data_IF_853158786626
#
_entry.id   IF_853158786626
#
_cell.length_a   1.000
_cell.length_b   1.000
_cell.length_c   1.000
_cell.angle_alpha   90.00
_cell.angle_beta   90.00
_cell.angle_gamma   90.00
#
_symmetry.space_group_name_H-M   'P 1'
#
loop_
_entity.id
_entity.type
_entity.pdbx_description
1 polymer ?
#
# COMPACT_ATOMS: atom_id res chain seq x y z
N UNK A 1 -26.61 5.94 -10.84
CA UNK A 1 -25.43 5.45 -10.50
C UNK A 1 -24.19 6.06 -11.02
N UNK A 2 -23.45 6.15 -9.56
CA UNK A 2 -21.83 6.61 -9.21
C UNK A 2 -21.17 5.06 -10.06
N UNK A 3 -20.66 5.80 -11.24
CA UNK A 3 -19.24 4.63 -11.57
C UNK A 3 -18.28 5.26 -10.76
N UNK A 4 -17.42 4.24 -9.67
CA UNK A 4 -16.99 4.75 -9.31
C UNK A 4 -14.94 4.93 -10.37
N UNK A 5 -15.00 6.08 -10.61
CA UNK A 5 -13.75 6.02 -11.61
C UNK A 5 -12.67 6.65 -10.72
N UNK A 6 -11.36 6.31 -10.68
CA UNK A 6 -10.95 6.54 -9.18
C UNK A 6 -10.58 7.88 -10.10
N UNK A 7 -11.22 8.85 -9.47
CA UNK A 7 -11.63 10.35 -9.98
C UNK A 7 -10.45 10.89 -8.61
N UNK A 8 -9.71 11.38 -8.21
CA UNK A 8 -9.40 12.53 -6.59
C UNK A 8 -9.64 13.60 -7.85
N UNK A 9 -10.79 14.05 -8.23
CA UNK A 9 -11.36 15.23 -9.12
C UNK A 9 -11.96 16.21 -8.08
N UNK A 10 -12.57 15.46 -6.73
CA UNK A 10 -12.42 16.45 -5.65
C UNK A 10 -11.10 17.15 -5.41
N UNK A 11 -10.55 18.40 -5.73
CA UNK A 11 -9.51 19.43 -5.16
C UNK A 11 -10.43 19.01 -3.82
N UNK A 12 -9.68 18.73 -2.66
CA UNK A 12 -9.92 18.69 -1.28
C UNK A 12 -10.08 20.22 -1.06
N UNK A 13 -11.31 21.22 -0.83
CA UNK A 13 -11.06 22.72 -0.72
C UNK A 13 -10.72 23.06 0.61
N UNK A 14 -10.32 21.84 1.60
CA UNK A 14 -10.39 21.86 2.62
C UNK A 14 -8.58 21.50 3.47
N UNK A 15 -8.38 20.81 2.19
CA UNK A 15 -7.10 20.42 3.18
C UNK A 15 -5.96 21.34 2.98
N UNK A 16 -5.14 21.63 3.83
CA UNK A 16 -4.04 22.68 4.27
C UNK A 16 -2.70 22.32 3.12
N UNK A 17 -3.11 21.27 2.31
CA UNK A 17 -1.52 20.80 1.66
C UNK A 17 -1.66 21.82 0.03
N UNK A 18 -0.64 22.15 0.07
CA UNK A 18 0.11 23.06 -1.06
C UNK A 18 -0.53 22.27 -2.39
N UNK A 19 -1.21 23.26 -3.29
CA UNK A 19 -1.55 22.42 -4.85
C UNK A 19 -0.40 22.30 -5.63
N UNK A 20 -0.94 21.65 -6.40
CA UNK A 20 0.75 21.63 -7.62
C UNK A 20 1.25 22.80 -8.27
N UNK A 21 2.10 23.71 -8.09
CA UNK A 21 3.09 24.78 -8.23
C UNK A 21 2.39 25.12 -9.70
N UNK A 22 2.04 25.82 -9.89
CA UNK A 22 1.88 27.01 -11.27
C UNK A 22 3.03 26.41 -11.96
N UNK A 23 4.10 26.61 -11.77
CA UNK A 23 5.25 26.62 -12.16
C UNK A 23 6.00 25.30 -12.72
N UNK A 24 5.54 24.07 -12.40
CA UNK A 24 5.68 22.54 -12.90
C UNK A 24 5.48 22.14 -14.05
N UNK A 25 7.06 22.33 -14.93
CA UNK A 25 6.70 22.46 -16.24
C UNK A 25 6.22 21.03 -16.60
N UNK A 26 6.55 19.64 -16.37
CA UNK A 26 5.68 18.43 -17.18
C UNK A 26 4.37 18.25 -16.52
N UNK A 27 3.76 17.85 -17.65
CA UNK A 27 2.12 17.47 -17.83
C UNK A 27 1.78 16.44 -16.39
N UNK A 28 0.58 16.45 -15.98
CA UNK A 28 0.28 16.06 -14.69
C UNK A 28 0.35 13.84 -14.53
N UNK A 29 0.23 13.69 -16.23
CA UNK A 29 0.64 12.44 -16.78
C UNK A 29 2.20 11.71 -16.50
N UNK A 30 3.01 12.69 -16.84
CA UNK A 30 4.53 12.73 -16.74
C UNK A 30 5.14 12.72 -15.75
N UNK A 31 4.40 13.93 -14.43
CA UNK A 31 4.63 13.83 -13.17
C UNK A 31 4.59 12.88 -12.25
N UNK A 32 3.45 12.46 -12.81
CA UNK A 32 2.70 10.78 -11.84
C UNK A 32 3.55 9.35 -12.49
N UNK A 33 4.31 9.28 -13.46
CA UNK A 33 5.28 8.31 -14.20
C UNK A 33 6.77 8.99 -13.13
N UNK A 34 6.81 10.07 -13.16
CA UNK A 34 8.53 10.19 -12.26
C UNK A 34 8.11 9.84 -10.58
N UNK A 35 7.23 10.61 -10.28
CA UNK A 35 6.73 10.32 -8.62
C UNK A 35 6.83 8.78 -8.31
N UNK A 36 6.03 7.88 -9.42
CA UNK A 36 6.11 6.37 -8.77
C UNK A 36 7.41 5.92 -9.64
N UNK A 37 8.88 6.24 -10.00
CA UNK A 37 9.81 5.88 -10.37
C UNK A 37 10.51 6.24 -9.64
N UNK A 38 10.30 6.99 -8.76
CA UNK A 38 11.03 7.66 -7.50
C UNK A 38 10.47 7.05 -5.82
N UNK A 39 9.23 6.79 -5.87
CA UNK A 39 8.83 6.01 -4.99
C UNK A 39 9.36 4.71 -5.16
N UNK A 40 9.61 3.50 -6.18
CA UNK A 40 10.51 2.38 -6.39
C UNK A 40 11.64 2.27 -6.22
N UNK A 41 12.59 3.22 -6.47
CA UNK A 41 14.17 3.71 -6.04
C UNK A 41 13.89 3.63 -4.63
N UNK A 42 12.99 4.48 -4.07
CA UNK A 42 12.99 4.52 -2.86
C UNK A 42 12.96 3.16 -2.21
N UNK A 43 11.95 2.62 -2.33
CA UNK A 43 11.43 1.39 -1.73
C UNK A 43 12.56 0.37 -2.12
N UNK A 44 13.02 0.24 -3.04
CA UNK A 44 14.78 -0.35 -3.66
C UNK A 44 15.36 -0.02 -2.36
N UNK A 45 15.76 1.06 -2.48
CA UNK A 45 17.01 1.97 -1.15
C UNK A 45 16.54 0.99 -0.06
N UNK A 46 15.30 1.10 0.59
CA UNK A 46 14.87 0.69 1.84
C UNK A 46 14.79 -0.58 2.09
N UNK A 47 15.44 -1.45 1.22
CA UNK A 47 15.16 -3.46 0.78
C UNK A 47 13.84 -4.12 0.65
N UNK A 48 13.19 -3.14 0.83
CA UNK A 48 11.49 -3.56 0.52
C UNK A 48 11.37 -4.39 -1.11
N UNK A 49 10.95 -5.63 -0.94
CA UNK A 49 10.31 -5.66 -2.18
C UNK A 49 9.45 -6.06 -2.41
N UNK A 50 8.85 -6.68 -3.87
CA UNK A 50 7.33 -6.46 -4.04
C UNK A 50 6.90 -7.79 -4.13
N UNK A 51 5.88 -8.54 -3.15
CA UNK A 51 5.21 -9.77 -3.94
C UNK A 51 4.17 -9.83 -4.67
N UNK A 52 3.93 -10.20 -5.94
CA UNK A 52 2.71 -10.35 -6.84
C UNK A 52 2.03 -11.90 -6.29
N UNK A 53 0.99 -11.74 -5.73
CA UNK A 53 0.25 -13.25 -5.33
C UNK A 53 -1.40 -13.03 -5.63
N UNK A 54 -1.49 -14.21 -6.46
CA UNK A 54 -3.26 -14.99 -6.84
C UNK A 54 -3.88 -15.62 -5.78
N UNK A 55 -5.10 -14.80 -5.31
CA UNK A 55 -5.60 -15.25 -3.85
C UNK A 55 -6.81 -15.27 -4.36
N UNK A 56 -8.21 -16.12 -3.99
CA UNK A 56 -9.58 -16.12 -4.53
C UNK A 56 -10.18 -14.80 -3.76
N UNK A 57 -11.18 -13.78 -4.95
CA UNK A 57 -11.83 -12.90 -4.41
C UNK A 57 -12.04 -12.79 -3.40
N UNK A 58 -13.08 -14.24 -2.04
CA UNK A 58 -13.85 -14.40 -1.26
C UNK A 58 -12.54 -13.95 -0.06
N UNK A 59 -10.74 -14.54 -0.29
CA UNK A 59 -10.38 -14.63 0.76
C UNK A 59 -9.99 -13.19 0.90
N UNK A 60 -9.68 -12.24 -0.25
CA UNK A 60 -9.20 -10.59 -0.28
C UNK A 60 -10.02 -10.30 0.13
N UNK A 61 -11.83 -10.04 -0.14
CA UNK A 61 -13.00 -9.54 0.58
C UNK A 61 -12.94 -9.95 2.20
N UNK A 62 -12.32 -11.00 2.74
CA UNK A 62 -12.11 -11.42 4.27
C UNK A 62 -10.73 -10.52 4.76
N UNK A 63 -10.35 -10.33 4.09
CA UNK A 63 -8.34 -9.76 4.21
C UNK A 63 -8.81 -8.50 4.60
N UNK A 64 -9.38 -7.65 3.49
CA UNK A 64 -9.99 -6.39 3.86
C UNK A 64 -10.71 -5.39 4.95
N UNK A 65 -11.77 -6.65 4.84
CA UNK A 65 -12.55 -6.35 6.11
C UNK A 65 -12.00 -6.55 7.96
N UNK A 66 -11.08 -7.08 7.64
CA UNK A 66 -10.26 -7.49 8.52
C UNK A 66 -9.09 -6.73 8.94
N UNK A 67 -8.57 -6.00 7.35
CA UNK A 67 -7.55 -4.40 7.92
C UNK A 67 -8.34 -3.60 8.07
N UNK A 68 -9.73 -3.28 7.57
CA UNK A 68 -10.70 -1.99 8.30
C UNK A 68 -11.15 -1.81 9.63
N UNK A 69 -11.02 -3.32 9.94
CA UNK A 69 -11.55 -3.12 11.66
C UNK A 69 -10.23 -3.07 12.68
N UNK A 70 -9.10 -3.14 12.40
CA UNK A 70 -7.76 -3.05 12.84
C UNK A 70 -7.18 -1.99 12.64
N UNK A 71 -7.67 -0.88 11.79
CA UNK A 71 -7.52 0.56 10.56
C UNK A 71 -5.89 0.30 10.13
N UNK A 72 -5.79 -1.03 9.60
CA UNK A 72 -4.05 -1.09 8.91
C UNK A 72 -4.55 -1.69 7.46
N UNK A 73 -3.06 -1.35 7.01
CA UNK A 73 -2.83 -1.68 5.56
C UNK A 73 -2.37 -3.27 5.03
N UNK A 74 -3.31 -3.52 4.24
CA UNK A 74 -3.03 -5.12 4.00
C UNK A 74 -1.28 -5.46 3.69
N UNK A 75 -0.53 -4.94 3.30
CA UNK A 75 0.92 -5.15 3.32
C UNK A 75 1.45 -5.31 4.82
N UNK A 76 0.95 -4.14 5.92
CA UNK A 76 1.23 -4.15 7.21
C UNK A 76 0.79 -5.54 7.99
N UNK A 77 -0.57 -5.51 7.87
CA UNK A 77 -1.07 -6.73 8.46
C UNK A 77 -0.58 -8.08 8.14
N UNK A 78 0.07 -8.53 6.99
CA UNK A 78 0.68 -9.34 5.97
C UNK A 78 2.05 -9.69 6.37
N UNK A 79 2.58 -8.64 6.90
CA UNK A 79 3.92 -8.87 7.63
C UNK A 79 4.06 -9.03 8.93
N UNK A 80 3.03 -8.61 9.85
CA UNK A 80 2.60 -8.76 11.26
C UNK A 80 2.49 -10.34 11.24
N UNK A 81 1.49 -11.26 10.00
CA UNK A 81 1.15 -12.42 9.86
C UNK A 81 2.35 -13.38 9.77
N UNK A 82 3.15 -12.79 9.06
CA UNK A 82 4.65 -13.70 8.81
C UNK A 82 5.34 -13.46 10.18
N UNK A 83 5.39 -12.38 10.98
CA UNK A 83 6.23 -12.47 12.00
C UNK A 83 5.44 -13.30 13.05
N UNK A 84 4.40 -13.29 13.56
CA UNK A 84 3.63 -13.98 14.09
C UNK A 84 3.90 -15.92 14.23
N UNK A 85 3.63 -15.93 12.55
CA UNK A 85 3.70 -17.57 12.41
C UNK A 85 5.54 -17.60 12.58
N UNK A 86 6.41 -16.71 12.39
CA UNK A 86 8.13 -16.95 12.75
C UNK A 86 8.45 -17.13 13.69
N UNK A 87 7.43 -16.33 14.56
CA UNK A 87 7.57 -16.17 16.28
C UNK A 87 7.47 -17.47 16.82
N UNK A 88 6.01 -18.28 16.45
CA UNK A 88 5.75 -19.43 17.33
C UNK A 88 6.83 -20.26 16.75
N UNK A 89 7.34 -20.69 15.50
CA UNK A 89 8.13 -21.51 15.55
C UNK A 89 9.71 -22.23 16.39
N UNK A 90 10.00 -20.70 16.65
CA UNK A 90 10.89 -20.73 17.58
C UNK A 90 10.98 -21.62 18.85
N UNK A 91 9.52 -21.75 19.39
CA UNK A 91 9.03 -22.05 20.55
C UNK A 91 9.36 -23.81 20.24
N UNK A 92 8.94 -24.40 19.48
CA UNK A 92 8.68 -25.64 18.43
C UNK A 92 10.22 -26.38 18.66
N UNK A 93 11.20 -25.46 18.13
CA UNK A 93 12.51 -26.16 17.92
C UNK A 93 13.42 -26.61 19.16
N UNK A 94 13.20 -26.49 19.92
CA UNK A 94 13.79 -26.64 21.85
C UNK A 94 13.49 -27.76 22.48
N UNK A 95 13.31 -28.71 21.43
CA UNK A 95 13.33 -30.11 22.16
C UNK A 95 14.27 -31.13 21.13
N UNK A 96 16.05 -30.46 21.32
CA UNK A 96 16.62 -32.02 20.88
C UNK A 96 18.18 -31.56 21.90
#
# INVERSE_FOLDING_TARGET
MAKASSDRNTIDLFGTTPGRPRTQPLTRKDQLKINKRAQRVKEKAQGLKRLELIVEQEVLDKLDQLCEKNGLKRAEWLTQQINQSLGVSKSTRSKK
#
